data_IF_223556050315
#
_entry.id   IF_223556050315
#
_cell.length_a   1.000
_cell.length_b   1.000
_cell.length_c   1.000
_cell.angle_alpha   90.00
_cell.angle_beta   90.00
_cell.angle_gamma   90.00
#
_symmetry.space_group_name_H-M   'P 1'
#
loop_
_entity.id
_entity.type
_entity.pdbx_description
1 polymer ?
#
# COMPACT_ATOMS: atom_id res chain seq x y z
N UNK A 1 15.61 -7.05 5.79
CA UNK A 1 14.15 -8.01 5.92
C UNK A 1 15.07 -9.04 4.95
N UNK A 2 14.78 -10.56 5.70
CA UNK A 2 14.57 -11.43 4.82
C UNK A 2 13.66 -12.38 4.83
N UNK A 3 13.48 -13.35 3.65
CA UNK A 3 12.14 -14.01 3.66
C UNK A 3 11.20 -14.61 4.92
N UNK A 4 12.31 -14.73 5.71
CA UNK A 4 11.62 -15.52 7.05
C UNK A 4 10.75 -14.34 8.06
N UNK A 5 11.88 -13.13 8.21
CA UNK A 5 10.93 -11.98 8.69
C UNK A 5 10.09 -11.83 8.74
N UNK A 6 9.81 -11.65 6.43
CA UNK A 6 8.65 -11.36 5.86
C UNK A 6 7.33 -12.40 6.19
N UNK A 7 7.50 -13.94 6.42
CA UNK A 7 6.83 -14.99 6.50
C UNK A 7 6.06 -14.63 8.26
N UNK A 8 7.34 -14.55 8.83
CA UNK A 8 7.04 -14.64 10.88
C UNK A 8 6.08 -13.43 10.92
N UNK A 9 5.90 -12.25 9.98
CA UNK A 9 5.19 -10.83 10.45
C UNK A 9 3.75 -11.23 9.82
N UNK A 10 3.74 -12.10 8.54
CA UNK A 10 2.39 -12.48 8.04
C UNK A 10 1.64 -13.53 8.87
N UNK A 11 2.28 -13.93 9.60
CA UNK A 11 1.50 -14.82 10.94
C UNK A 11 1.48 -13.89 12.14
N UNK A 12 1.78 -13.20 12.63
CA UNK A 12 1.98 -12.23 13.00
C UNK A 12 0.52 -11.35 13.50
N UNK A 13 0.08 -11.06 12.28
CA UNK A 13 -0.95 -10.26 11.61
C UNK A 13 -2.21 -10.59 11.16
N UNK A 14 -2.55 -12.04 11.06
CA UNK A 14 -3.33 -12.76 10.59
C UNK A 14 -4.49 -12.93 11.70
N UNK A 15 -4.42 -12.60 13.25
CA UNK A 15 -5.82 -11.91 14.12
C UNK A 15 -6.07 -10.56 13.73
N UNK A 16 -5.19 -9.71 13.55
CA UNK A 16 -5.58 -8.13 13.64
C UNK A 16 -6.17 -8.16 12.24
N UNK A 17 -6.21 -8.49 10.92
CA UNK A 17 -7.28 -8.50 9.76
C UNK A 17 -8.64 -9.23 9.73
N UNK A 18 -9.03 -10.13 11.10
CA UNK A 18 -10.27 -10.14 11.43
C UNK A 18 -10.75 -9.19 12.56
N UNK A 19 -9.90 -8.76 13.31
CA UNK A 19 -9.87 -7.87 14.59
C UNK A 19 -10.45 -6.84 13.93
N UNK A 20 -10.33 -5.76 13.35
CA UNK A 20 -10.16 -4.72 12.56
C UNK A 20 -11.53 -4.78 11.30
N UNK A 21 -11.35 -5.89 11.09
CA UNK A 21 -12.60 -6.07 10.17
C UNK A 21 -14.18 -6.20 10.94
N UNK A 22 -13.96 -6.78 11.99
CA UNK A 22 -15.38 -6.92 12.93
C UNK A 22 -15.68 -5.77 13.49
N UNK A 23 -14.55 -4.90 14.11
CA UNK A 23 -14.51 -3.64 14.29
C UNK A 23 -15.37 -2.72 13.70
N UNK A 24 -14.76 -2.87 12.00
CA UNK A 24 -15.39 -1.95 10.84
C UNK A 24 -16.81 -2.40 10.45
N UNK A 25 -17.28 -3.35 11.09
CA UNK A 25 -18.35 -4.06 10.45
C UNK A 25 -18.85 -3.57 11.67
N UNK A 26 -19.22 -3.57 12.83
CA UNK A 26 -19.30 -2.98 14.19
C UNK A 26 -19.82 -1.76 14.44
N UNK A 27 -19.06 -0.52 13.46
CA UNK A 27 -19.09 0.71 12.83
C UNK A 27 -18.38 1.28 14.21
N UNK A 28 -17.48 1.16 15.03
CA UNK A 28 -16.34 0.94 15.89
C UNK A 28 -16.31 2.35 15.78
N UNK A 29 -15.92 3.11 16.63
CA UNK A 29 -15.52 4.47 16.46
C UNK A 29 -13.77 4.53 16.53
N UNK A 30 -12.94 5.88 15.40
CA UNK A 30 -11.84 5.24 14.80
C UNK A 30 -10.25 5.16 16.27
N UNK A 31 -10.70 5.62 17.60
CA UNK A 31 -10.04 5.48 17.93
C UNK A 31 -9.71 3.58 18.65
N UNK A 32 -10.71 3.04 19.03
CA UNK A 32 -10.78 1.80 18.51
C UNK A 32 -9.61 0.77 17.32
N UNK A 33 -9.96 1.54 16.12
CA UNK A 33 -9.16 0.85 14.72
C UNK A 33 -7.96 1.17 14.87
N UNK A 34 -7.62 2.51 15.58
CA UNK A 34 -6.17 2.85 15.83
C UNK A 34 -5.28 1.76 16.82
N UNK A 35 -6.13 1.92 18.07
CA UNK A 35 -5.41 0.55 19.13
C UNK A 35 -5.61 -0.57 18.41
N UNK A 36 -6.16 -0.90 17.57
CA UNK A 36 -6.35 -2.61 16.70
C UNK A 36 -4.61 -3.09 16.42
N UNK A 37 -4.42 -1.06 15.55
CA UNK A 37 -3.24 -0.54 14.29
C UNK A 37 -1.90 -0.73 15.34
N UNK A 38 -2.14 -0.34 16.24
CA UNK A 38 -0.70 -0.07 17.52
C UNK A 38 -0.48 -1.38 17.49
N UNK A 39 -1.74 -2.31 18.07
CA UNK A 39 -1.21 -3.81 18.60
C UNK A 39 -0.57 -4.69 17.31
N UNK A 40 -1.00 -4.38 16.02
CA UNK A 40 -0.76 -5.11 15.13
C UNK A 40 0.97 -4.54 14.63
N UNK A 41 1.14 -3.70 14.61
CA UNK A 41 2.55 -2.79 14.89
C UNK A 41 3.08 -3.72 15.73
N UNK A 42 2.71 -3.56 17.06
CA UNK A 42 3.71 -4.06 18.35
C UNK A 42 3.49 -5.75 17.79
N UNK A 43 3.10 -6.25 17.48
CA UNK A 43 3.25 -7.79 17.19
C UNK A 43 3.86 -8.24 15.90
N UNK A 44 3.92 -7.40 15.06
CA UNK A 44 4.93 -7.23 13.95
C UNK A 44 6.39 -7.49 14.21
N UNK A 45 6.31 -6.03 15.25
CA UNK A 45 7.92 -5.78 15.49
C UNK A 45 8.74 -7.26 16.52
N UNK A 46 7.42 -7.66 17.64
CA UNK A 46 7.99 -8.50 17.96
C UNK A 46 8.47 -9.67 17.50
N UNK A 47 7.53 -10.21 16.38
CA UNK A 47 7.69 -11.10 15.61
C UNK A 47 9.09 -11.16 14.67
N UNK A 48 9.37 -10.12 14.68
CA UNK A 48 10.64 -10.14 14.03
C UNK A 48 11.95 -9.23 14.22
N UNK A 49 12.15 -9.01 15.71
CA UNK A 49 13.06 -8.81 16.21
C UNK A 49 13.45 -7.30 15.76
N UNK A 50 12.11 -6.47 16.17
CA UNK A 50 12.03 -5.00 15.58
C UNK A 50 12.70 -4.53 14.15
N UNK A 51 12.65 -5.59 13.31
CA UNK A 51 13.01 -4.86 11.94
C UNK A 51 11.23 -4.25 11.16
N UNK A 52 10.89 -3.27 10.70
CA UNK A 52 9.42 -2.86 10.58
C UNK A 52 9.86 -3.88 8.71
N UNK A 53 8.96 -4.79 8.79
CA UNK A 53 8.09 -5.28 7.35
C UNK A 53 7.16 -4.23 6.82
N UNK A 54 6.38 -4.20 7.48
CA UNK A 54 4.45 -3.92 7.07
C UNK A 54 4.12 -2.29 7.88
N UNK A 55 4.96 -1.49 8.64
CA UNK A 55 4.34 -0.92 9.08
C UNK A 55 3.25 0.32 8.38
N UNK A 56 3.77 0.41 7.07
CA UNK A 56 2.73 1.26 5.96
C UNK A 56 1.11 0.60 5.47
N UNK A 57 2.02 -1.18 5.30
CA UNK A 57 0.80 -1.72 5.14
C UNK A 57 -0.69 -2.46 6.24
N UNK A 58 0.20 -2.05 7.45
CA UNK A 58 -0.73 -2.39 8.35
C UNK A 58 -1.88 -1.18 8.38
N UNK A 59 -1.26 0.05 8.37
CA UNK A 59 -2.16 1.19 8.70
C UNK A 59 -3.14 1.26 7.41
N UNK A 60 -2.73 1.13 5.96
CA UNK A 60 -3.61 1.25 4.88
C UNK A 60 -4.73 0.13 4.70
N UNK A 61 -3.94 -0.59 4.82
CA UNK A 61 -4.82 -1.81 5.03
C UNK A 61 -5.74 -2.59 5.66
N UNK A 62 -5.39 -2.15 6.72
CA UNK A 62 -6.19 -2.21 8.35
C UNK A 62 -7.33 -1.46 8.40
N UNK A 63 -7.19 -0.06 7.62
CA UNK A 63 -8.08 1.08 7.44
C UNK A 63 -9.32 0.20 5.82
N UNK A 64 -8.47 0.06 4.83
CA UNK A 64 -9.42 -0.51 3.84
C UNK A 64 -10.23 -1.43 4.28
N UNK A 65 -9.61 -2.41 5.06
CA UNK A 65 -10.24 -3.75 5.67
C UNK A 65 -11.53 -3.21 6.56
N UNK A 66 -11.42 -2.51 7.69
CA UNK A 66 -12.41 -1.81 7.73
C UNK A 66 -13.35 -1.06 7.44
N UNK A 67 -13.41 -0.14 6.25
CA UNK A 67 -14.44 0.38 5.77
C UNK A 67 -15.43 -0.82 4.72
N UNK A 68 -14.09 -1.51 3.87
CA UNK A 68 -14.86 -2.71 3.45
C UNK A 68 -16.09 -3.46 4.14
N UNK A 69 -15.57 -3.75 5.62
CA UNK A 69 -16.72 -4.80 6.23
C UNK A 69 -17.67 -3.62 7.01
N UNK A 70 -17.45 -2.53 6.98
CA UNK A 70 -18.61 -1.52 7.44
C UNK A 70 -19.35 -1.46 6.19
N UNK A 71 -18.75 -1.25 5.41
CA UNK A 71 -19.99 -0.88 3.66
C UNK A 71 -20.91 -2.18 3.43
N UNK A 72 -20.21 -3.34 3.90
CA UNK A 72 -20.57 -4.96 3.46
C UNK A 72 -21.80 -5.56 4.90
N UNK A 73 -21.32 -4.31 5.97
CA UNK A 73 -22.57 -4.63 7.15
C UNK A 73 -24.06 -3.63 6.72
N UNK A 74 -23.42 -2.57 6.22
CA UNK A 74 -24.43 -1.67 5.36
C UNK A 74 -25.84 -2.35 4.21
N UNK A 75 -24.68 -2.79 3.75
CA UNK A 75 -25.25 -3.28 2.75
C UNK A 75 -25.06 -5.01 1.96
N UNK A 76 -25.88 -5.70 1.29
CA UNK A 76 -25.93 -6.78 1.32
C UNK A 76 -25.03 -7.30 -0.23
N UNK A 77 -24.11 -6.56 -0.76
CA UNK A 77 -23.56 -6.50 -1.80
C UNK A 77 -21.58 -6.36 -1.15
N UNK A 78 -20.54 -6.53 -2.37
CA UNK A 78 -19.36 -6.92 -1.65
C UNK A 78 -19.42 -5.10 -2.49
N UNK A 79 -18.95 -4.33 -1.70
CA UNK A 79 -18.82 -2.72 -2.29
C UNK A 79 -17.41 -3.00 -3.20
N UNK A 80 -17.10 -1.95 -4.34
CA UNK A 80 -16.73 -1.42 -5.37
C UNK A 80 -15.25 -0.94 -4.43
N UNK A 81 -14.01 -1.09 -4.55
CA UNK A 81 -12.66 -1.05 -4.28
C UNK A 81 -12.99 0.55 -4.33
N UNK A 82 -13.20 1.40 -5.09
CA UNK A 82 -13.03 2.82 -5.52
C UNK A 82 -14.18 3.51 -3.98
N UNK A 83 -15.00 2.69 -4.05
CA UNK A 83 -15.94 2.94 -2.96
C UNK A 83 -15.52 2.86 -1.43
N UNK A 84 -14.83 1.70 -0.88
CA UNK A 84 -13.86 1.35 -0.31
C UNK A 84 -12.76 2.74 0.33
N UNK A 85 -12.31 2.59 -0.78
CA UNK A 85 -11.21 4.04 -0.45
C UNK A 85 -11.88 5.06 -0.71
N UNK A 86 -12.84 5.84 -1.30
CA UNK A 86 -13.78 6.91 -0.45
C UNK A 86 -14.42 6.82 0.62
N UNK A 87 -14.31 5.82 1.50
CA UNK A 87 -15.38 5.60 2.90
C UNK A 87 -14.13 5.75 3.15
N UNK A 88 -13.32 5.43 3.37
CA UNK A 88 -12.19 5.80 4.42
C UNK A 88 -12.13 7.17 4.84
N UNK A 89 -11.55 7.88 3.57
CA UNK A 89 -12.26 9.43 3.77
C UNK A 89 -13.37 10.29 4.22
N UNK A 90 -14.37 9.47 3.94
CA UNK A 90 -15.56 9.67 4.79
C UNK A 90 -16.21 9.65 6.20
N UNK A 91 -15.44 8.05 6.43
CA UNK A 91 -15.86 8.11 7.76
C UNK A 91 -14.55 8.54 8.81
N UNK A 92 -13.53 8.93 8.68
CA UNK A 92 -12.27 8.57 9.13
C UNK A 92 -11.61 10.20 8.69
N UNK A 93 -11.70 11.24 7.97
CA UNK A 93 -10.38 12.01 7.26
C UNK A 93 -10.42 13.50 8.70
N UNK A 94 -11.56 13.76 9.65
CA UNK A 94 -10.80 14.29 10.45
C UNK A 94 -10.43 13.97 11.54
N UNK A 95 -10.88 12.42 11.93
CA UNK A 95 -9.99 11.46 13.18
C UNK A 95 -8.69 11.68 12.58
N UNK A 96 -8.19 11.02 11.05
CA UNK A 96 -6.95 11.11 10.68
C UNK A 96 -6.05 11.87 10.56
N UNK A 97 -6.71 13.28 10.46
CA UNK A 97 -5.78 14.56 10.94
C UNK A 97 -5.63 14.97 12.01
N UNK A 98 -6.43 14.71 12.91
CA UNK A 98 -6.25 14.95 14.67
C UNK A 98 -5.49 14.42 15.05
N UNK A 99 -5.57 12.89 14.69
CA UNK A 99 -4.71 12.11 15.88
C UNK A 99 -3.03 12.15 15.69
N UNK A 100 -2.93 11.93 17.08
CA UNK A 100 -1.68 12.51 17.40
C UNK A 100 -0.07 12.84 16.30
N UNK A 101 0.90 13.15 16.33
CA UNK A 101 1.47 12.55 15.44
C UNK A 101 2.94 12.52 16.50
N UNK A 102 3.36 11.10 16.32
CA UNK A 102 4.97 10.45 16.74
C UNK A 102 5.75 11.47 15.90
N UNK A 103 6.70 12.48 16.40
CA UNK A 103 7.31 13.29 15.52
C UNK A 103 8.55 12.52 15.30
N UNK A 104 8.79 11.21 16.10
CA UNK A 104 10.21 10.70 15.80
C UNK A 104 9.74 9.20 14.97
N UNK A 105 8.78 8.95 14.87
CA UNK A 105 8.83 8.59 13.63
C UNK A 105 9.51 8.65 12.02
N UNK A 106 10.24 7.55 11.58
CA UNK A 106 10.66 7.62 10.46
C UNK A 106 9.44 8.34 9.59
N UNK A 107 8.78 8.29 8.77
CA UNK A 107 8.09 8.26 8.32
C UNK A 107 7.67 9.99 8.10
N UNK A 108 7.17 10.61 9.24
CA UNK A 108 6.86 11.75 9.40
C UNK A 108 8.43 12.90 9.09
N UNK A 109 9.82 12.30 9.92
CA UNK A 109 10.50 12.62 9.84
C UNK A 109 11.01 13.30 8.09
N UNK A 110 10.91 12.36 7.37
CA UNK A 110 10.79 12.27 5.52
C UNK A 110 9.73 12.88 5.31
N UNK A 111 8.33 13.11 5.61
CA UNK A 111 7.52 14.02 5.57
C UNK A 111 7.95 15.28 5.28
N UNK A 112 8.69 15.67 6.65
CA UNK A 112 8.60 16.95 6.82
C UNK A 112 10.30 17.31 6.02
N UNK A 113 11.13 16.48 5.86
CA UNK A 113 12.22 16.61 5.28
C UNK A 113 11.79 17.04 3.43
N UNK A 114 10.96 16.22 2.68
CA UNK A 114 10.57 16.11 1.51
C UNK A 114 9.49 17.22 0.73
N UNK A 115 8.81 17.12 2.09
CA UNK A 115 7.60 18.32 2.00
C UNK A 115 6.32 17.19 1.13
N UNK A 116 6.50 15.89 1.13
CA UNK A 116 5.61 15.08 0.34
C UNK A 116 4.07 14.20 1.36
N UNK A 117 3.11 14.31 0.87
CA UNK A 117 2.00 13.77 1.46
C UNK A 117 1.94 12.68 2.21
N UNK A 118 1.77 12.00 3.23
CA UNK A 118 2.09 11.16 4.43
C UNK A 118 1.10 10.23 4.04
N UNK A 119 0.70 8.54 4.93
CA UNK A 119 -0.30 8.40 4.57
C UNK A 119 -1.45 8.54 4.95
N UNK A 120 -1.45 9.22 6.05
CA UNK A 120 -2.61 9.37 6.74
C UNK A 120 -2.90 10.61 5.56
N UNK A 121 -2.62 11.67 5.22
CA UNK A 121 -2.94 12.57 3.99
C UNK A 121 -3.69 11.75 3.16
N UNK A 122 -2.79 10.40 2.54
CA UNK A 122 -3.36 9.85 1.52
C UNK A 122 -4.83 9.06 1.77
N UNK A 123 -4.84 8.50 2.97
CA UNK A 123 -6.15 7.83 3.73
C UNK A 123 -6.99 8.94 3.90
N UNK A 124 -6.72 10.10 4.26
CA UNK A 124 -7.90 11.40 4.59
C UNK A 124 -8.33 11.60 3.26
N UNK A 125 -7.49 11.84 2.32
CA UNK A 125 -7.95 12.10 1.13
C UNK A 125 -8.77 11.04 0.15
N UNK A 126 -9.01 9.44 0.53
CA UNK A 126 -9.74 8.42 0.28
C UNK A 126 -8.89 7.83 -0.73
N UNK A 127 -7.51 7.82 -0.58
CA UNK A 127 -6.34 7.17 -1.75
C UNK A 127 -6.26 7.23 -2.61
N UNK A 128 -5.97 8.34 -3.06
CA UNK A 128 -6.07 8.73 -4.52
C UNK A 128 -5.10 8.11 -5.15
N UNK A 129 -3.37 7.48 -4.88
CA UNK A 129 -3.02 6.45 -5.78
C UNK A 129 -3.87 5.04 -5.94
N UNK A 130 -4.70 4.53 -5.22
CA UNK A 130 -5.62 3.81 -5.13
C UNK A 130 -6.79 3.60 -6.45
N UNK A 131 -7.21 5.11 -6.38
CA UNK A 131 -8.42 5.12 -6.85
C UNK A 131 -8.11 5.18 -8.56
N UNK A 132 -6.81 6.23 -8.50
CA UNK A 132 -6.83 7.04 -9.79
C UNK A 132 -5.16 6.01 -10.72
N UNK A 133 -4.72 5.29 -10.18
CA UNK A 133 -3.51 4.33 -10.75
C UNK A 133 -3.65 2.93 -10.65
N UNK A 134 -3.73 2.54 -9.54
CA UNK A 134 -3.52 1.25 -8.71
C UNK A 134 -4.37 0.38 -9.49
N UNK A 135 -6.39 0.89 -9.06
CA UNK A 135 -6.74 -0.32 -9.44
C UNK A 135 -7.42 0.12 -10.68
N UNK A 136 -7.66 0.99 -11.82
CA UNK A 136 -7.84 1.01 -12.91
C UNK A 136 -6.31 0.21 -13.49
N UNK A 137 -5.22 0.30 -13.19
CA UNK A 137 -3.91 -0.22 -13.98
C UNK A 137 -4.11 -1.66 -13.89
N UNK A 138 -4.61 -2.18 -12.20
CA UNK A 138 -4.57 -3.50 -12.25
C UNK A 138 -5.87 -4.82 -12.92
N UNK A 139 -6.98 -3.22 -12.87
CA UNK A 139 -8.46 -3.71 -13.63
C UNK A 139 -8.10 -3.70 -15.15
N UNK A 140 -7.48 -2.99 -15.75
CA UNK A 140 -7.36 -2.72 -16.98
C UNK A 140 -6.28 -4.08 -17.57
N UNK A 141 -5.18 -4.12 -17.10
CA UNK A 141 -3.97 -5.53 -17.21
C UNK A 141 -4.70 -6.73 -17.41
N UNK A 142 -5.41 -7.09 -16.20
CA UNK A 142 -6.22 -8.34 -16.26
C UNK A 142 -7.28 -8.61 -17.51
N UNK A 143 -8.42 -7.40 -17.85
CA UNK A 143 -9.11 -7.28 -19.19
C UNK A 143 -8.42 -7.30 -20.13
N UNK A 144 -6.76 -6.91 -20.16
CA UNK A 144 -5.93 -7.23 -21.59
C UNK A 144 -5.87 -8.92 -21.51
N UNK A 145 -5.91 -9.37 -21.19
CA UNK A 145 -5.64 -10.87 -20.80
C UNK A 145 -3.91 -11.04 -20.41
N UNK A 146 -4.23 -10.12 -19.56
CA UNK A 146 -2.46 -10.44 -19.09
C UNK A 146 -2.64 -10.89 -17.76
N UNK A 147 -2.01 -12.42 -17.28
CA UNK A 147 -1.72 -13.44 -16.24
C UNK A 147 -1.38 -12.31 -15.21
N UNK A 148 -1.73 -12.99 -14.21
CA UNK A 148 -2.20 -12.42 -12.59
C UNK A 148 -0.16 -11.50 -12.41
N UNK A 149 0.25 -12.44 -12.05
CA UNK A 149 2.12 -12.22 -11.84
C UNK A 149 2.01 -10.76 -13.27
N UNK A 150 1.73 -10.86 -14.41
CA UNK A 150 2.30 -9.85 -15.41
C UNK A 150 1.33 -8.27 -15.15
N UNK A 151 0.23 -8.59 -14.45
CA UNK A 151 -1.27 -7.50 -13.95
C UNK A 151 -0.53 -6.77 -12.89
N UNK A 152 0.00 -7.37 -11.80
CA UNK A 152 0.57 -6.96 -10.60
C UNK A 152 1.92 -6.00 -10.63
N UNK A 153 3.12 -7.13 -11.77
CA UNK A 153 3.85 -6.55 -12.03
C UNK A 153 3.90 -4.72 -12.90
N UNK A 154 2.79 -4.62 -14.09
CA UNK A 154 2.22 -3.73 -14.74
C UNK A 154 2.06 -2.54 -14.11
N UNK A 155 1.24 -2.87 -12.54
CA UNK A 155 0.46 -2.05 -11.66
C UNK A 155 1.73 -1.62 -10.81
N UNK A 156 2.53 -2.15 -9.90
CA UNK A 156 3.80 -2.11 -9.52
C UNK A 156 4.79 -1.32 -10.17
N UNK A 157 5.04 -1.01 -11.43
CA UNK A 157 5.54 0.17 -12.17
C UNK A 157 4.82 1.14 -12.54
N UNK A 158 3.48 1.62 -12.73
CA UNK A 158 2.72 2.47 -12.34
C UNK A 158 2.82 3.21 -11.41
N UNK A 159 3.06 2.39 -10.25
CA UNK A 159 2.58 2.97 -8.68
C UNK A 159 4.17 3.84 -8.90
N UNK A 160 5.11 2.77 -8.80
CA UNK A 160 6.83 3.54 -8.84
C UNK A 160 6.74 4.65 -9.58
N UNK A 161 6.27 4.63 -11.24
CA UNK A 161 6.18 5.90 -11.72
C UNK A 161 5.83 7.47 -11.64
N UNK A 162 4.91 6.96 -10.24
CA UNK A 162 3.60 8.57 -10.33
C UNK A 162 3.92 8.38 -8.50
N UNK A 163 4.45 7.25 -7.59
CA UNK A 163 4.60 7.91 -6.47
C UNK A 163 5.45 8.39 -5.78
N UNK A 164 5.15 9.45 -5.04
CA UNK A 164 6.82 10.18 -4.52
C UNK A 164 6.72 9.41 -2.38
N UNK A 165 7.70 8.08 -3.56
CA UNK A 165 7.89 6.93 -2.20
C UNK A 165 8.86 7.46 -1.33
N UNK A 166 8.63 7.34 0.41
CA UNK A 166 9.47 7.95 1.09
C UNK A 166 10.62 7.27 0.92
N UNK A 167 10.33 5.98 1.06
CA UNK A 167 11.60 4.50 0.77
C UNK A 167 12.64 4.87 0.32
N UNK A 168 12.20 5.50 -1.26
CA UNK A 168 12.97 5.78 -2.30
C UNK A 168 13.20 7.48 -1.61
N UNK A 169 13.08 8.01 -1.36
CA UNK A 169 13.86 9.17 -1.33
C UNK A 169 14.57 8.98 0.16
N UNK A 170 14.23 8.37 1.31
CA UNK A 170 14.77 7.95 2.20
C UNK A 170 16.08 7.13 1.64
N UNK A 171 16.86 6.59 0.61
CA UNK A 171 17.81 5.89 0.56
C UNK A 171 18.35 6.35 -0.72
N UNK A 172 17.21 7.15 -1.57
CA UNK A 172 18.29 7.75 -2.57
C UNK A 172 18.18 8.81 -2.73
N UNK A 173 17.49 9.67 -1.29
CA UNK A 173 17.31 11.05 -1.99
C UNK A 173 15.74 11.27 -3.38
N UNK A 174 15.69 12.65 -4.00
CA UNK A 174 15.51 12.74 -4.97
C UNK A 174 16.03 12.11 -6.27
N UNK A 175 17.02 11.72 -6.32
CA UNK A 175 17.72 11.18 -7.35
C UNK A 175 17.65 9.85 -7.65
N UNK A 176 17.46 8.78 -6.71
CA UNK A 176 17.04 8.01 -6.63
C UNK A 176 15.66 7.77 -6.60
N UNK A 177 14.68 8.69 -6.08
CA UNK A 177 13.68 8.48 -6.80
C UNK A 177 12.96 9.03 -8.19
N UNK A 178 13.60 9.94 -8.72
CA UNK A 178 14.15 10.08 -9.58
C UNK A 178 14.21 8.84 -11.11
N UNK A 179 15.28 8.11 -10.52
CA UNK A 179 15.82 6.70 -11.23
C UNK A 179 14.88 6.25 -11.26
N UNK A 180 13.96 5.28 -10.18
CA UNK A 180 13.02 4.36 -9.82
C UNK A 180 11.80 4.99 -11.08
N UNK A 181 11.66 5.93 -10.44
CA UNK A 181 10.83 6.64 -11.70
C UNK A 181 10.91 6.41 -13.06
N UNK A 182 12.27 7.31 -13.59
CA UNK A 182 12.63 6.94 -15.16
C UNK A 182 12.46 5.63 -14.98
N UNK A 183 13.34 4.42 -14.30
CA UNK A 183 13.19 3.54 -14.99
C UNK A 183 11.73 2.65 -15.34
N UNK A 184 11.06 3.10 -14.29
CA UNK A 184 9.16 2.43 -14.46
C UNK A 184 8.73 3.23 -15.73
N UNK A 185 8.95 4.56 -16.04
CA UNK A 185 8.40 4.99 -16.83
C UNK A 185 9.00 4.56 -18.65
N UNK A 186 10.02 4.00 -18.79
CA UNK A 186 11.25 3.39 -19.60
C UNK A 186 10.23 2.17 -19.93
N UNK A 187 10.22 1.12 -18.90
CA UNK A 187 9.80 0.20 -19.07
C UNK A 187 8.25 0.27 -19.57
N UNK A 188 7.16 1.09 -18.98
CA UNK A 188 6.12 1.04 -19.38
C UNK A 188 5.77 1.55 -21.12
N UNK A 189 6.72 2.88 -21.45
CA UNK A 189 6.87 3.30 -22.63
C UNK A 189 7.33 1.83 -23.15
N UNK A 190 8.11 1.36 -23.19
CA UNK A 190 8.03 0.08 -24.27
C UNK A 190 7.02 -0.72 -24.42
N UNK A 191 6.60 -0.45 -23.60
CA UNK A 191 4.92 -1.67 -23.48
C UNK A 191 4.69 -2.13 -22.55
N UNK A 192 5.34 -2.44 -21.23
CA UNK A 192 5.05 -2.81 -20.12
C UNK A 192 5.35 -4.54 -20.23
N UNK A 193 4.47 -4.85 -19.40
CA UNK A 193 3.75 -6.18 -18.98
C UNK A 193 3.54 -7.16 -20.45
N UNK A 194 2.98 -6.50 -21.43
CA UNK A 194 2.69 -7.19 -22.36
C UNK A 194 3.90 -7.66 -23.35
N UNK A 195 4.85 -7.39 -22.86
CA UNK A 195 5.84 -7.56 -23.81
C UNK A 195 6.47 -8.91 -23.82
N UNK A 196 6.92 -9.86 -24.63
CA UNK A 196 7.45 -11.28 -24.49
C UNK A 196 8.63 -11.33 -23.36
N UNK A 197 9.60 -10.11 -23.05
CA UNK A 197 10.88 -10.38 -22.57
C UNK A 197 10.37 -9.69 -20.69
N UNK A 198 9.12 -9.39 -20.83
CA UNK A 198 9.12 -8.39 -19.53
C UNK A 198 9.72 -8.59 -18.20
N UNK A 199 9.56 -9.92 -18.10
CA UNK A 199 10.26 -10.61 -16.70
C UNK A 199 11.64 -10.26 -16.47
N UNK A 200 12.21 -10.28 -17.58
CA UNK A 200 14.17 -10.32 -17.87
C UNK A 200 14.13 -8.98 -18.18
N UNK A 201 13.32 -7.52 -18.21
CA UNK A 201 13.11 -6.02 -18.31
C UNK A 201 13.23 -5.60 -16.82
N UNK A 202 11.80 -6.39 -15.90
CA UNK A 202 11.79 -6.19 -14.62
C UNK A 202 13.22 -6.80 -13.43
N UNK A 203 13.60 -8.13 -14.19
CA UNK A 203 14.52 -8.15 -13.17
C UNK A 203 15.82 -7.34 -13.29
N UNK A 204 15.94 -7.11 -15.16
CA UNK A 204 17.14 -5.63 -14.72
C UNK A 204 17.03 -4.33 -14.18
N UNK A 205 15.71 -4.12 -14.03
CA UNK A 205 15.24 -3.17 -13.39
C UNK A 205 15.40 -3.14 -11.89
N UNK A 206 15.27 -4.28 -11.22
CA UNK A 206 15.29 -4.61 -10.25
C UNK A 206 16.51 -4.85 -9.45
N UNK A 207 17.82 -5.59 -10.20
CA UNK A 207 19.31 -5.15 -10.37
C UNK A 207 19.92 -3.81 -10.06
N UNK A 208 18.92 -2.97 -10.75
CA UNK A 208 19.52 -1.76 -10.71
C UNK A 208 19.21 -0.83 -9.54
N UNK A 209 18.01 -1.70 -8.80
CA UNK A 209 17.86 -0.92 -7.66
C UNK A 209 18.66 -1.38 -6.23
N UNK A 210 18.99 -2.74 -6.99
CA UNK A 210 19.70 -2.87 -4.88
C UNK A 210 20.90 -2.88 -5.71
N UNK A 211 21.43 -2.07 -6.69
CA UNK A 211 22.75 -1.77 -6.65
C UNK A 211 22.89 -0.33 -6.04
N UNK A 212 22.10 0.32 -6.34
CA UNK A 212 21.37 1.79 -6.03
C UNK A 212 20.98 1.65 -4.33
N UNK A 213 20.51 0.75 -3.86
CA UNK A 213 19.66 0.31 -2.51
C UNK A 213 18.87 1.03 -2.28
N UNK A 214 18.00 0.99 -3.56
CA UNK A 214 16.74 1.77 -3.70
C UNK A 214 15.75 0.16 -3.46
N UNK A 215 14.33 1.40 -2.44
CA UNK A 215 13.64 0.08 -2.47
C UNK A 215 11.75 0.62 -2.60
N UNK A 216 11.23 0.34 -3.16
CA UNK A 216 9.97 1.17 -3.55
C UNK A 216 8.81 0.63 -2.53
N UNK A 217 9.34 0.25 -1.07
CA UNK A 217 8.26 -0.03 -0.31
C UNK A 217 7.05 0.98 -0.22
N UNK A 218 6.62 1.95 -0.45
CA UNK A 218 5.71 2.77 -0.51
C UNK A 218 4.36 2.11 -1.86
N UNK A 219 5.12 2.25 -2.86
CA UNK A 219 4.58 1.52 -3.96
C UNK A 219 4.10 0.27 -4.16
N UNK A 220 4.97 -0.86 -3.19
CA UNK A 220 4.50 -2.16 -2.96
C UNK A 220 3.31 -2.59 -1.86
N UNK A 221 3.46 -1.23 -1.21
CA UNK A 221 2.13 -1.19 0.22
C UNK A 221 1.27 -0.94 -0.63
N UNK A 222 1.12 -0.43 -2.00
CA UNK A 222 0.20 0.41 -2.64
C UNK A 222 -0.32 -0.70 -3.29
N UNK A 223 0.50 -1.41 -3.87
CA UNK A 223 0.38 -2.75 -5.08
C UNK A 223 -0.94 -3.79 -3.57
N UNK A 224 -0.22 -4.23 -2.54
CA UNK A 224 -1.16 -4.76 -1.32
C UNK A 224 -2.43 -4.63 -1.41
N UNK A 225 -2.57 -3.29 -1.28
CA UNK A 225 -4.43 -2.91 -1.00
C UNK A 225 -4.71 -2.83 -2.39
N UNK A 226 -4.01 -2.71 -3.30
CA UNK A 226 -5.00 -3.34 -4.68
C UNK A 226 -5.41 -4.08 -5.13
N UNK A 227 -4.42 -5.29 -4.36
CA UNK A 227 -5.08 -6.52 -4.49
C UNK A 227 -6.11 -6.89 -3.64
N UNK A 228 -5.65 -6.62 -2.37
CA UNK A 228 -6.94 -6.21 -1.42
C UNK A 228 -8.66 -6.30 -1.81
N UNK A 229 -8.62 -4.55 -2.48
CA UNK A 229 -9.97 -4.09 -2.89
C UNK A 229 -10.27 -4.78 -4.12
N UNK A 230 -9.45 -5.12 -5.26
CA UNK A 230 -9.87 -6.22 -5.98
C UNK A 230 -10.29 -7.31 -6.00
N UNK A 231 -9.73 -8.55 -4.93
CA UNK A 231 -10.17 -9.48 -4.61
C UNK A 231 -11.34 -9.57 -3.54
N UNK A 232 -11.75 -8.40 -2.42
CA UNK A 232 -13.20 -8.51 -2.14
C UNK A 232 -14.24 -8.20 -2.56
N UNK A 233 -14.01 -7.36 -3.72
CA UNK A 233 -14.88 -7.32 -4.33
C UNK A 233 -15.96 -8.62 -5.30
N UNK A 234 -14.96 -9.70 -5.60
CA UNK A 234 -15.23 -10.73 -5.80
C UNK A 234 -15.78 -11.83 -4.88
N UNK A 235 -15.71 -11.61 -3.77
CA UNK A 235 -16.19 -12.79 -3.00
C UNK A 235 -17.69 -12.90 -2.76
#
# INVERSE_FOLDING_TARGET
>A
MDASTFLRSLFALRGYFVAIATAGAADAAFPTLRELGIGAERAMLRATGGVNTHRGAIFSLGLLVAAAARLRSQHSAAPDGMAVCNAVGIFWREALLDAPLDPHSHGQRMRRLHGVAGVREQAAAGFPLLREVALPSLRAALRAGLAQEAALAQTLLQLIAQTDDLNLLHRGGRDGLRFAQCSARAFLEAGGAAQPDWRQQLSRIGDAFVARRLSPGGSADLLACACFLQRQEGV
#
